data_IF_434255306469
#
_entry.id   IF_434255306469
#
_cell.length_a   1.000
_cell.length_b   1.000
_cell.length_c   1.000
_cell.angle_alpha   90.00
_cell.angle_beta   90.00
_cell.angle_gamma   90.00
#
_symmetry.space_group_name_H-M   'P 1'
#
loop_
_entity.id
_entity.type
_entity.pdbx_description
1 polymer ?
#
# COMPACT_ATOMS: atom_id res chain seq x y z
N UNK A 1 10.75 44.35 -44.63
CA UNK A 1 10.15 45.50 -43.84
C UNK A 1 10.55 45.18 -42.54
N UNK A 2 11.68 46.37 -41.58
CA UNK A 2 11.63 46.26 -40.41
C UNK A 2 10.01 46.49 -40.08
N UNK A 3 9.73 46.04 -38.78
CA UNK A 3 8.61 45.77 -37.72
C UNK A 3 7.15 44.94 -38.12
N UNK A 4 7.26 44.39 -39.21
CA UNK A 4 6.27 43.35 -39.91
C UNK A 4 6.38 41.90 -38.66
N UNK A 5 7.53 41.72 -37.81
CA UNK A 5 7.29 40.96 -37.05
C UNK A 5 6.48 41.25 -35.64
N UNK A 6 6.69 42.69 -35.06
CA UNK A 6 6.52 42.88 -33.96
C UNK A 6 4.58 43.12 -34.60
N UNK A 7 4.41 43.69 -35.49
CA UNK A 7 2.41 43.83 -35.75
C UNK A 7 2.07 42.76 -35.99
N UNK A 8 2.51 41.20 -36.33
CA UNK A 8 2.37 39.90 -36.35
C UNK A 8 2.33 39.69 -34.85
N UNK A 9 3.31 39.85 -33.80
CA UNK A 9 3.56 39.09 -32.43
C UNK A 9 2.06 40.05 -31.64
N UNK A 10 2.15 41.20 -32.15
CA UNK A 10 0.63 42.50 -31.47
C UNK A 10 -0.15 41.50 -31.73
N UNK A 11 -1.14 41.11 -32.72
CA UNK A 11 -2.11 40.69 -33.31
C UNK A 11 -2.03 38.95 -32.57
N UNK A 12 -1.22 38.71 -32.26
CA UNK A 12 -1.16 37.25 -31.87
C UNK A 12 -1.78 37.02 -30.29
N UNK A 13 -0.82 38.27 -29.91
CA UNK A 13 -1.41 38.90 -28.57
C UNK A 13 -2.08 39.16 -28.44
N UNK A 14 -3.26 40.43 -29.12
CA UNK A 14 -4.69 40.81 -29.03
C UNK A 14 -5.73 39.71 -29.25
N UNK A 15 -5.51 38.58 -30.67
CA UNK A 15 -6.40 37.12 -30.43
C UNK A 15 -6.67 36.09 -29.33
N UNK A 16 -5.44 36.35 -28.50
CA UNK A 16 -5.57 35.79 -27.11
C UNK A 16 -6.01 36.52 -26.12
N UNK A 17 -5.59 37.79 -25.65
CA UNK A 17 -6.36 38.27 -24.78
C UNK A 17 -7.99 38.78 -25.08
N UNK A 18 -8.34 38.90 -26.66
CA UNK A 18 -9.67 39.05 -26.57
C UNK A 18 -10.35 37.33 -26.71
N UNK A 19 -9.31 36.46 -26.88
CA UNK A 19 -10.35 35.36 -26.63
C UNK A 19 -10.29 34.89 -25.59
N UNK A 20 -9.56 34.68 -24.47
CA UNK A 20 -9.79 34.44 -23.26
C UNK A 20 -10.86 35.29 -22.60
N UNK A 21 -11.50 36.39 -22.78
CA UNK A 21 -12.88 36.66 -22.17
C UNK A 21 -14.06 35.90 -23.22
N UNK A 22 -14.27 35.46 -23.94
CA UNK A 22 -14.69 34.62 -24.97
C UNK A 22 -14.84 33.08 -25.27
N UNK A 23 -13.65 32.64 -24.68
CA UNK A 23 -13.96 30.97 -25.49
C UNK A 23 -13.05 30.11 -23.96
N UNK A 24 -14.02 29.56 -23.53
CA UNK A 24 -13.28 28.97 -22.13
C UNK A 24 -12.05 27.92 -22.30
N UNK A 25 -12.05 27.55 -23.81
CA UNK A 25 -10.76 26.62 -24.37
C UNK A 25 -9.26 27.39 -24.17
N UNK A 26 -9.81 28.75 -24.50
CA UNK A 26 -8.38 29.71 -24.15
C UNK A 26 -8.40 30.04 -22.73
N UNK A 27 -8.73 29.63 -21.68
CA UNK A 27 -8.41 29.34 -20.02
C UNK A 27 -7.61 28.38 -19.71
N UNK A 28 -6.70 28.43 -19.98
CA UNK A 28 -5.65 26.83 -19.68
C UNK A 28 -5.04 26.70 -18.50
N UNK A 29 -6.04 27.87 -17.67
CA UNK A 29 -5.47 27.89 -15.50
C UNK A 29 -6.55 27.32 -15.21
N UNK A 30 -6.46 26.59 -14.17
CA UNK A 30 -7.66 26.06 -13.47
C UNK A 30 -7.39 27.04 -12.21
N UNK A 31 -8.82 27.04 -11.10
CA UNK A 31 -9.18 27.68 -10.46
C UNK A 31 -8.72 27.28 -9.16
N UNK A 32 -7.91 26.98 -8.53
CA UNK A 32 -7.67 25.97 -7.27
C UNK A 32 -7.93 26.41 -6.24
N UNK A 33 -8.48 26.24 -5.31
CA UNK A 33 -8.59 25.20 -4.78
C UNK A 33 -9.97 24.51 -5.17
N UNK A 34 -10.96 25.64 -6.11
CA UNK A 34 -11.92 25.12 -5.81
C UNK A 34 -12.25 24.49 -7.34
N UNK A 35 -11.50 24.81 -8.13
CA UNK A 35 -11.66 23.76 -9.22
C UNK A 35 -10.23 22.86 -9.40
N UNK A 36 -10.42 21.56 -9.23
CA UNK A 36 -9.15 20.53 -9.50
C UNK A 36 -9.03 20.03 -10.42
N UNK A 37 -7.71 19.93 -11.11
CA UNK A 37 -7.70 18.68 -11.80
C UNK A 37 -7.64 16.94 -11.54
N UNK A 38 -8.08 16.39 -12.81
CA UNK A 38 -8.32 14.94 -12.24
C UNK A 38 -6.89 14.27 -12.27
N UNK A 39 -6.57 13.60 -11.32
CA UNK A 39 -5.03 13.03 -11.08
C UNK A 39 -5.02 11.57 -11.65
N UNK A 40 -4.45 11.16 -12.50
CA UNK A 40 -4.43 10.05 -12.60
C UNK A 40 -4.34 8.97 -12.20
N UNK A 41 -4.17 7.10 -12.82
CA UNK A 41 -4.61 6.25 -11.74
C UNK A 41 -3.25 6.12 -11.00
N UNK A 42 -2.61 6.23 -11.79
CA UNK A 42 -0.96 5.51 -11.39
C UNK A 42 -0.13 6.92 -10.86
N UNK A 43 -0.88 7.92 -10.95
CA UNK A 43 -0.30 9.27 -9.73
C UNK A 43 0.43 8.67 -8.17
N UNK A 44 1.42 9.45 -8.21
CA UNK A 44 2.42 8.90 -7.13
C UNK A 44 2.97 10.19 -5.87
N UNK A 45 2.18 10.34 -4.80
CA UNK A 45 2.34 11.00 -3.62
C UNK A 45 3.03 9.90 -2.35
N UNK A 46 2.51 10.13 -1.54
CA UNK A 46 2.80 9.30 -0.12
C UNK A 46 2.33 7.88 -0.33
N UNK A 47 2.40 6.55 0.03
CA UNK A 47 1.80 5.68 0.24
C UNK A 47 1.05 5.42 1.29
N UNK A 48 -0.07 4.41 1.25
CA UNK A 48 -1.53 4.17 2.39
C UNK A 48 -0.81 2.39 2.44
N UNK A 49 -2.03 1.98 3.23
CA UNK A 49 -2.21 0.78 3.75
C UNK A 49 -3.18 0.65 4.54
N UNK A 50 -3.68 -0.11 2.88
CA UNK A 50 -5.51 -0.82 2.50
C UNK A 50 -5.60 -1.57 3.29
N UNK A 51 -6.94 -1.57 4.10
CA UNK A 51 -6.90 -2.50 4.80
C UNK A 51 -8.83 -3.27 4.21
N UNK A 52 -9.29 -4.50 4.83
CA UNK A 52 -10.28 -4.98 4.16
C UNK A 52 -11.02 -5.40 5.89
N UNK A 53 -12.39 -5.25 5.28
CA UNK A 53 -13.45 -5.35 6.21
C UNK A 53 -13.90 -3.82 7.45
N UNK A 54 -14.34 -3.93 8.18
CA UNK A 54 -14.73 -2.96 9.40
C UNK A 54 -13.54 -2.56 10.37
N UNK A 55 -12.70 -3.45 10.58
CA UNK A 55 -11.69 -3.13 11.55
C UNK A 55 -9.89 -2.35 10.90
N UNK A 56 -10.01 -1.38 11.13
CA UNK A 56 -8.75 -0.47 10.42
C UNK A 56 -7.02 -1.04 11.04
N UNK A 57 -7.36 -2.44 11.83
CA UNK A 57 -6.40 -2.65 12.80
C UNK A 57 -6.51 -4.29 12.51
N UNK A 58 -7.36 -5.37 12.39
CA UNK A 58 -7.47 -6.55 12.45
C UNK A 58 -7.08 -6.55 10.32
N UNK A 59 -8.15 -5.86 9.74
CA UNK A 59 -8.49 -5.87 8.49
C UNK A 59 -6.90 -5.17 7.37
N UNK A 60 -5.60 -5.19 8.02
CA UNK A 60 -4.77 -4.72 7.81
C UNK A 60 -4.11 -5.75 7.07
N UNK A 61 -3.99 -5.89 5.15
CA UNK A 61 -2.79 -6.64 4.68
C UNK A 61 -1.78 -6.91 5.36
N UNK A 62 -0.98 -5.77 5.72
CA UNK A 62 0.30 -5.92 6.55
C UNK A 62 0.72 -6.67 6.94
N UNK A 63 1.34 -8.31 6.90
CA UNK A 63 1.92 -9.36 7.95
C UNK A 63 3.39 -8.20 8.58
N UNK A 64 3.53 -7.27 8.28
CA UNK A 64 5.05 -6.60 9.15
C UNK A 64 6.54 -7.45 8.49
N UNK A 65 6.57 -7.54 7.10
CA UNK A 65 7.76 -8.26 6.29
C UNK A 65 8.96 -8.02 6.67
N UNK A 66 8.64 -6.76 6.30
CA UNK A 66 10.09 -5.70 6.50
C UNK A 66 10.68 -5.57 5.36
N UNK A 67 9.97 -6.06 4.29
CA UNK A 67 10.75 -5.96 2.76
C UNK A 67 10.66 -4.58 2.45
N UNK A 68 9.50 -3.72 2.47
CA UNK A 68 9.38 -2.09 1.93
C UNK A 68 10.03 -1.08 2.99
N UNK A 69 10.27 -1.46 4.17
CA UNK A 69 11.01 -0.72 5.10
C UNK A 69 13.18 -0.63 4.38
N UNK A 70 13.29 -2.28 4.43
CA UNK A 70 14.62 -2.47 3.79
C UNK A 70 15.01 -2.16 2.61
N UNK A 71 14.02 -2.25 1.11
CA UNK A 71 14.12 -1.81 0.02
C UNK A 71 14.01 -0.20 -0.40
N UNK A 72 13.60 0.67 0.98
CA UNK A 72 13.29 1.89 0.67
C UNK A 72 14.44 2.60 1.11
N UNK A 73 15.17 3.77 -0.65
CA UNK A 73 16.35 4.11 -0.75
C UNK A 73 16.19 5.64 -0.02
N UNK A 74 15.40 6.21 0.72
CA UNK A 74 16.24 7.24 1.51
C UNK A 74 15.63 6.72 3.08
N UNK A 75 15.02 5.32 2.90
CA UNK A 75 15.23 4.18 4.40
C UNK A 75 13.69 5.13 5.53
N UNK A 76 13.07 5.97 4.95
CA UNK A 76 11.78 6.93 5.47
C UNK A 76 10.74 6.42 6.05
N UNK A 77 10.77 4.52 6.30
CA UNK A 77 10.10 3.95 6.37
C UNK A 77 10.38 3.08 7.72
N UNK A 78 9.18 2.86 8.86
CA UNK A 78 9.62 2.74 9.87
C UNK A 78 8.53 1.26 10.54
N UNK A 79 9.49 -0.36 10.85
CA UNK A 79 8.66 -1.18 10.94
C UNK A 79 8.43 -2.01 12.49
N UNK A 80 7.48 -1.83 13.07
CA UNK A 80 7.94 -2.95 14.50
C UNK A 80 7.01 -3.91 13.96
N UNK A 81 7.43 -5.10 14.38
CA UNK A 81 6.46 -6.22 14.34
C UNK A 81 6.03 -6.57 14.95
N UNK A 82 5.01 -7.42 15.35
CA UNK A 82 4.35 -8.56 16.37
C UNK A 82 4.61 -9.51 17.14
N UNK A 83 4.82 -9.56 18.27
CA UNK A 83 5.17 -10.89 18.91
C UNK A 83 4.87 -11.79 18.99
N UNK A 84 3.52 -11.44 18.69
CA UNK A 84 2.23 -12.32 18.69
C UNK A 84 1.39 -12.65 17.16
N UNK A 85 0.52 -13.13 17.64
CA UNK A 85 -0.05 -13.59 16.08
C UNK A 85 -1.35 -13.04 16.30
N UNK A 86 -2.50 -12.10 15.33
CA UNK A 86 -3.97 -12.20 15.34
C UNK A 86 -4.48 -12.80 14.43
N UNK A 87 -5.76 -13.27 14.46
CA UNK A 87 -6.35 -13.51 12.76
C UNK A 87 -6.73 -12.01 12.39
N UNK A 88 -6.29 -11.95 10.95
CA UNK A 88 -7.30 -11.25 9.80
C UNK A 88 -8.61 -10.85 9.79
N UNK A 89 -8.98 -10.40 8.84
CA UNK A 89 -10.48 -10.19 8.54
C UNK A 89 -10.93 -11.74 7.90
N UNK A 90 -10.09 -13.01 7.34
CA UNK A 90 -10.53 -14.10 7.12
C UNK A 90 -10.34 -15.01 8.63
N UNK A 91 -10.12 -14.32 9.38
CA UNK A 91 -9.71 -15.79 11.01
C UNK A 91 -8.33 -16.59 10.84
N UNK A 92 -7.57 -16.03 9.85
CA UNK A 92 -6.35 -16.69 9.71
C UNK A 92 -5.08 -15.98 10.76
N UNK A 93 -4.42 -16.77 11.57
CA UNK A 93 -3.55 -15.94 12.37
C UNK A 93 -2.05 -15.78 11.30
N UNK A 94 -2.37 -14.20 11.81
CA UNK A 94 -0.98 -13.27 11.09
C UNK A 94 -0.18 -12.56 12.07
N UNK A 95 1.09 -12.62 11.95
CA UNK A 95 2.17 -10.90 12.41
C UNK A 95 1.28 -10.07 11.68
N UNK A 96 1.22 -9.30 12.53
CA UNK A 96 0.69 -7.58 12.27
C UNK A 96 1.98 -6.28 12.51
N UNK A 97 1.97 -5.25 11.75
CA UNK A 97 2.54 -4.55 12.37
C UNK A 97 1.94 -3.39 13.53
N UNK A 98 2.92 -3.57 14.46
CA UNK A 98 2.83 -3.21 16.09
C UNK A 98 2.79 -1.40 15.93
N UNK A 99 4.02 -1.11 15.15
CA UNK A 99 4.19 0.21 14.92
C UNK A 99 4.69 -0.12 13.20
N UNK A 100 4.31 1.33 11.99
CA UNK A 100 4.42 1.23 10.91
C UNK A 100 4.37 2.69 10.61
N UNK A 101 5.63 3.44 10.93
CA UNK A 101 5.91 4.75 10.52
C UNK A 101 6.24 5.45 9.27
N UNK A 102 5.68 6.57 8.63
CA UNK A 102 6.81 6.87 7.35
C UNK A 102 6.52 8.15 7.30
N UNK A 103 7.95 8.65 7.59
CA UNK A 103 8.31 10.39 7.32
C UNK A 103 8.20 10.84 5.73
N UNK A 104 6.86 11.65 5.64
CA UNK A 104 6.82 12.40 4.79
C UNK A 104 7.89 13.20 4.63
N UNK A 105 8.57 13.63 5.16
CA UNK A 105 9.24 14.94 4.98
C UNK A 105 11.16 14.15 4.33
N UNK A 106 11.26 13.20 4.39
CA UNK A 106 12.15 11.87 3.62
C UNK A 106 11.89 11.06 2.54
N UNK A 107 10.39 10.84 2.57
CA UNK A 107 10.10 10.07 1.59
C UNK A 107 10.06 11.05 -0.09
N UNK A 108 10.59 9.70 -1.13
CA UNK A 108 10.64 10.83 -2.41
C UNK A 108 9.75 10.04 -3.31
N UNK A 109 8.61 9.93 -2.94
CA UNK A 109 7.50 9.33 -3.67
C UNK A 109 8.20 8.18 -4.94
N UNK A 110 8.88 7.48 -4.94
CA UNK A 110 9.19 6.49 -6.02
C UNK A 110 8.74 5.16 -6.30
N UNK A 111 7.52 4.97 -5.45
CA UNK A 111 6.64 3.80 -5.38
C UNK A 111 7.37 1.95 -4.96
N UNK A 112 8.53 1.96 -5.46
CA UNK A 112 9.62 0.70 -5.07
C UNK A 112 8.67 -0.02 -3.54
N UNK A 113 8.17 0.40 -2.77
CA UNK A 113 7.73 0.21 -1.55
C UNK A 113 6.16 -0.41 -1.73
N UNK A 114 5.74 -0.26 -2.88
CA UNK A 114 4.58 -1.18 -3.27
C UNK A 114 4.95 -1.78 -4.43
N UNK A 115 5.81 -1.43 -5.22
CA UNK A 115 6.53 -2.80 -5.95
C UNK A 115 6.89 -3.85 -5.82
N UNK A 116 7.50 -4.04 -4.33
CA UNK A 116 8.27 -4.77 -3.79
C UNK A 116 7.47 -5.74 -2.28
N UNK A 117 5.79 -5.45 -2.53
CA UNK A 117 4.94 -6.13 -1.22
C UNK A 117 4.39 -6.92 -1.84
N UNK A 118 4.87 -7.95 -1.02
CA UNK A 118 3.95 -9.62 -1.63
C UNK A 118 2.50 -10.07 -1.18
N UNK A 119 2.28 -8.59 -0.50
CA UNK A 119 1.13 -8.54 0.36
C UNK A 119 -0.18 -7.62 -0.37
N UNK A 120 0.29 -7.05 -1.33
CA UNK A 120 -0.57 -5.42 -1.84
C UNK A 120 -0.62 -4.68 -0.63
N UNK A 121 -0.15 -4.46 0.48
CA UNK A 121 -0.75 -3.79 1.52
C UNK A 121 -0.20 -2.96 1.87
N UNK A 122 0.84 -2.13 0.90
CA UNK A 122 1.11 -0.59 0.97
C UNK A 122 0.56 0.04 -0.47
N UNK A 123 0.21 0.66 -0.67
CA UNK A 123 -0.37 1.35 -2.08
C UNK A 123 -0.09 3.14 -2.29
N UNK A 124 -0.17 3.55 -3.20
CA UNK A 124 0.27 4.59 -3.69
C UNK A 124 -1.11 5.86 -3.50
N UNK A 125 -1.10 6.72 -2.63
CA UNK A 125 -2.17 7.52 -2.26
C UNK A 125 -2.48 8.87 -3.23
N UNK A 126 -3.50 9.35 -3.14
CA UNK A 126 -3.34 10.74 -4.62
C UNK A 126 -3.69 11.85 -3.33
N UNK A 127 -4.30 11.93 -1.93
CA UNK A 127 -3.79 12.69 -0.93
C UNK A 127 -2.91 13.85 -1.26
N UNK A 128 -2.69 14.89 -1.90
CA UNK A 128 -1.20 15.63 -1.60
C UNK A 128 -1.62 17.00 -0.64
N UNK A 129 -2.53 17.31 0.00
CA UNK A 129 -2.66 18.43 0.78
C UNK A 129 -1.82 17.80 2.36
N UNK A 130 -0.93 17.29 1.94
CA UNK A 130 0.20 17.07 3.54
C UNK A 130 1.17 18.53 3.81
N UNK A 131 0.78 19.27 3.61
CA UNK A 131 1.84 20.38 4.25
C UNK A 131 1.37 21.05 5.28
N UNK A 132 2.58 21.36 6.31
CA UNK A 132 2.45 21.78 7.47
C UNK A 132 3.52 22.82 8.09
N UNK A 133 2.60 23.46 9.24
CA UNK A 133 4.11 23.86 9.82
C UNK A 133 5.22 23.71 10.88
N UNK A 134 5.15 22.38 11.31
CA UNK A 134 5.70 21.69 11.93
C UNK A 134 6.17 20.72 11.01
N UNK A 135 7.63 20.25 11.08
CA UNK A 135 8.82 19.50 10.65
C UNK A 135 8.46 18.06 11.13
N UNK A 136 9.29 17.35 12.82
CA UNK A 136 9.05 16.74 13.39
C UNK A 136 7.94 15.15 13.54
N UNK A 137 6.97 15.92 14.03
CA UNK A 137 5.84 15.13 14.46
C UNK A 137 4.83 14.89 13.41
N UNK A 138 4.73 15.96 12.95
CA UNK A 138 3.06 16.49 11.89
C UNK A 138 3.66 15.82 10.08
N UNK A 139 5.10 15.43 9.82
CA UNK A 139 4.85 14.89 8.84
C UNK A 139 5.83 13.06 9.04
N UNK A 140 5.79 13.16 10.56
CA UNK A 140 5.43 11.33 10.51
C UNK A 140 4.26 10.70 10.62
N UNK A 141 3.97 10.33 9.19
CA UNK A 141 2.45 9.57 9.00
C UNK A 141 2.57 8.32 10.03
N UNK A 142 1.51 7.96 10.83
CA UNK A 142 1.48 7.00 11.89
C UNK A 142 0.80 5.81 10.97
N UNK A 143 1.01 4.66 11.69
CA UNK A 143 0.13 2.96 11.43
C UNK A 143 -1.75 3.78 11.22
N UNK A 144 -2.46 4.80 11.53
CA UNK A 144 -3.88 5.04 12.27
C UNK A 144 -3.90 6.01 10.61
N UNK A 145 -2.95 6.87 10.52
CA UNK A 145 -2.82 7.82 9.02
C UNK A 145 -2.80 7.24 8.10
N UNK A 146 -2.16 6.37 8.23
CA UNK A 146 -2.06 5.60 6.99
C UNK A 146 -2.89 4.59 6.51
N UNK A 147 -4.01 4.43 7.31
CA UNK A 147 -4.73 3.26 7.71
C UNK A 147 -5.78 3.59 6.43
N UNK A 148 -6.23 3.38 5.26
CA UNK A 148 -7.50 3.26 4.55
C UNK A 148 -7.96 1.96 3.77
N UNK A 149 -9.87 2.27 4.22
CA UNK A 149 -10.24 1.24 3.28
C UNK A 149 -10.09 0.61 2.64
N UNK A 150 -9.92 -0.73 1.76
CA UNK A 150 -10.56 -1.17 0.58
C UNK A 150 -11.15 -0.52 -0.52
N UNK A 151 -12.38 0.36 0.22
CA UNK A 151 -13.38 1.00 -0.32
C UNK A 151 -12.63 2.55 -0.65
N UNK A 152 -12.11 3.38 -0.01
CA UNK A 152 -11.15 3.87 -0.66
C UNK A 152 -9.80 3.55 -1.40
N UNK A 153 -9.54 2.76 -1.79
CA UNK A 153 -8.60 2.54 -2.66
C UNK A 153 -9.27 2.65 -4.01
N UNK A 154 -10.15 1.32 -4.29
CA UNK A 154 -11.39 1.81 -5.12
C UNK A 154 -11.82 2.73 -5.53
N UNK A 155 -11.73 3.69 -4.94
CA UNK A 155 -12.25 5.01 -5.17
C UNK A 155 -11.40 6.01 -6.09
N UNK A 156 -9.86 5.74 -5.66
CA UNK A 156 -9.07 6.55 -5.80
C UNK A 156 -8.13 5.70 -7.84
N UNK A 157 -8.11 4.35 -7.31
CA UNK A 157 -7.73 3.79 -8.27
C UNK A 157 -8.18 2.26 -8.82
N UNK A 158 -9.76 2.41 -9.24
CA UNK A 158 -10.28 1.17 -9.39
C UNK A 158 -9.38 0.26 -10.05
N UNK A 159 -8.87 0.72 -11.30
CA UNK A 159 -8.27 -0.44 -12.24
C UNK A 159 -7.07 -1.48 -10.80
N UNK A 160 -6.59 -0.82 -10.54
CA UNK A 160 -5.53 -1.40 -9.61
C UNK A 160 -5.84 -1.97 -8.34
N UNK A 161 -7.22 -1.47 -7.59
CA UNK A 161 -7.90 -2.36 -6.70
C UNK A 161 -8.61 -3.27 -7.17
N UNK A 162 -9.20 -3.31 -8.47
CA UNK A 162 -10.43 -4.75 -8.74
C UNK A 162 -8.85 -5.61 -9.55
N UNK A 163 -8.10 -5.37 -10.12
CA UNK A 163 -6.96 -6.48 -10.32
C UNK A 163 -6.80 -6.95 -8.92
N UNK A 164 -5.79 -6.14 -8.32
CA UNK A 164 -5.33 -6.36 -6.62
C UNK A 164 -6.48 -7.88 -5.72
N UNK A 165 -7.49 -7.41 -5.79
CA UNK A 165 -9.14 -7.98 -4.99
C UNK A 165 -8.68 -9.30 -6.09
N UNK A 166 -9.04 -9.58 -7.11
CA UNK A 166 -9.01 -10.67 -7.92
C UNK A 166 -7.82 -11.59 -7.84
N UNK A 167 -6.53 -11.11 -7.66
CA UNK A 167 -5.32 -11.75 -6.79
C UNK A 167 -5.04 -12.25 -5.67
N UNK A 168 -5.56 -11.30 -4.93
CA UNK A 168 -5.58 -11.91 -3.70
C UNK A 168 -7.18 -12.82 -3.12
N UNK A 169 -7.92 -12.66 -4.15
CA UNK A 169 -9.26 -13.45 -3.77
C UNK A 169 -8.77 -15.16 -4.57
N UNK A 170 -8.27 -15.02 -5.72
CA UNK A 170 -7.67 -16.52 -5.98
C UNK A 170 -6.39 -17.48 -5.31
N UNK A 171 -5.86 -15.78 -4.64
CA UNK A 171 -5.11 -16.93 -4.09
C UNK A 171 -5.21 -17.38 -2.47
N UNK A 172 -6.30 -16.58 -1.86
CA UNK A 172 -7.23 -17.27 -0.93
C UNK A 172 -8.00 -18.47 -1.39
N UNK A 173 -8.82 -18.64 -2.12
CA UNK A 173 -9.04 -20.06 -2.90
C UNK A 173 -8.04 -21.03 -3.07
N UNK A 174 -7.22 -20.41 -3.66
CA UNK A 174 -5.36 -21.68 -4.07
C UNK A 174 -5.33 -22.09 -2.36
N UNK A 175 -5.46 -21.05 -1.59
CA UNK A 175 -4.62 -22.29 0.23
C UNK A 175 -6.07 -22.79 0.78
N UNK A 176 -7.58 -22.07 0.42
CA UNK A 176 -8.54 -23.26 1.10
C UNK A 176 -8.69 -24.14 0.22
N UNK A 177 -8.14 -24.46 -1.01
CA UNK A 177 -8.36 -25.58 -1.93
C UNK A 177 -7.24 -26.84 -1.16
N UNK A 178 -5.78 -26.24 -0.81
CA UNK A 178 -4.79 -26.97 -0.68
C UNK A 178 -5.01 -27.34 0.71
N UNK A 179 -5.74 -26.65 1.47
CA UNK A 179 -6.48 -26.89 3.13
C UNK A 179 -7.05 -27.99 3.53
N UNK A 180 -7.80 -28.05 2.24
CA UNK A 180 -8.91 -28.99 1.94
C UNK A 180 -8.15 -30.15 1.51
N UNK A 181 -7.74 -30.43 0.22
CA UNK A 181 -6.47 -31.53 -0.10
C UNK A 181 -5.45 -31.80 1.16
N UNK A 182 -5.22 -31.06 2.12
CA UNK A 182 -4.36 -31.38 3.18
C UNK A 182 -4.95 -32.31 3.86
N UNK A 183 -6.23 -31.55 4.41
CA UNK A 183 -7.29 -32.44 5.58
C UNK A 183 -7.95 -33.48 5.13
N UNK A 184 -7.67 -33.61 3.46
CA UNK A 184 -8.36 -35.11 2.58
C UNK A 184 -7.05 -36.24 2.70
N UNK A 185 -5.79 -35.78 2.83
CA UNK A 185 -5.06 -36.96 2.67
C UNK A 185 -4.87 -38.04 3.86
N UNK A 186 -5.04 -39.37 3.79
CA UNK A 186 -5.03 -40.20 5.02
C UNK A 186 -3.48 -40.12 5.55
N UNK A 187 -3.62 -39.85 7.27
CA UNK A 187 -1.73 -40.50 7.21
C UNK A 187 -1.52 -41.40 7.36
N UNK A 188 -0.88 -42.40 6.62
CA UNK A 188 -0.30 -43.39 6.09
C UNK A 188 0.91 -44.17 7.31
N UNK A 189 0.09 -44.42 8.20
CA UNK A 189 0.60 -45.40 9.37
C UNK A 189 1.87 -44.95 9.56
N UNK A 190 2.48 -44.84 10.73
CA UNK A 190 4.04 -44.69 11.48
C UNK A 190 3.74 -45.48 12.74
N UNK A 191 3.95 -47.02 12.55
CA UNK A 191 3.62 -47.87 13.72
C UNK A 191 4.49 -47.87 14.68
N UNK A 192 4.08 -47.79 16.38
CA UNK A 192 5.06 -47.48 17.07
C UNK A 192 6.08 -48.62 17.48
N UNK A 193 7.46 -47.72 18.09
CA UNK A 193 8.18 -48.96 18.07
C UNK A 193 8.36 -50.31 19.16
N UNK A 194 8.45 -51.02 19.37
CA UNK A 194 8.62 -52.30 20.53
C UNK A 194 9.75 -52.00 21.29
N UNK A 195 9.06 -51.30 22.79
CA UNK A 195 9.81 -51.29 23.87
C UNK A 195 10.67 -52.77 24.31
N UNK A 196 11.61 -52.79 24.02
CA UNK A 196 12.21 -54.34 24.77
C UNK A 196 13.83 -53.89 25.98
N UNK A 197 13.63 -53.24 26.76
CA UNK A 197 14.67 -52.79 27.52
C UNK A 197 14.63 -54.50 28.62
N UNK A 198 15.72 -54.55 28.79
CA UNK A 198 15.93 -56.00 29.81
C UNK A 198 16.53 -55.22 31.38
N UNK A 199 15.59 -55.92 32.16
CA UNK A 199 15.91 -55.53 33.55
C UNK A 199 17.45 -55.19 34.05
N UNK A 200 17.56 -54.20 34.85
CA UNK A 200 18.82 -54.17 35.70
C UNK A 200 19.10 -55.52 36.51
N UNK A 201 20.19 -56.17 36.50
CA UNK A 201 20.89 -56.63 37.10
C UNK A 201 21.72 -56.22 38.17
N UNK A 202 21.69 -55.97 40.07
CA UNK A 202 23.11 -55.85 40.31
C UNK A 202 24.21 -56.80 40.51
N UNK A 203 25.04 -56.33 40.32
CA UNK A 203 26.59 -57.24 40.91
C UNK A 203 27.88 -56.34 41.05
N UNK A 204 28.03 -56.37 41.92
CA UNK A 204 29.63 -56.03 42.96
C UNK A 204 31.02 -56.38 42.12
N UNK A 205 31.70 -55.19 41.89
CA UNK A 205 33.08 -55.34 42.60
C UNK A 205 33.55 -53.49 42.75
#
# INVERSE_FOLDING_TARGET
MIGTGILKGMAVTARNFVGSYFEKERLTTVQYPEERNPLPENYRNFPFLPYDGDDPHAGLRCVACKICEKECPPQCIYIVKSEDKKPDYMGKPQFYPKVFDIDISVCMSCQICVEVCPFEAIKMDKDFELSRRERFDALLLRKSDLAKSNEYYHTICPTDAAEVDAKLAAAAEAAAKKKAAAAATPVAATAPPASTDPPRSAASS
#
